data_IF_509536182853
#
_entry.id   IF_509536182853
#
_cell.length_a   1.000
_cell.length_b   1.000
_cell.length_c   1.000
_cell.angle_alpha   90.00
_cell.angle_beta   90.00
_cell.angle_gamma   90.00
#
_symmetry.space_group_name_H-M   'P 1'
#
loop_
_entity.id
_entity.type
_entity.pdbx_description
1 polymer ?
#
# COMPACT_ATOMS: atom_id res chain seq x y z
N UNK A 1 15.75 -6.39 6.23
CA UNK A 1 15.67 -5.91 4.49
C UNK A 1 14.09 -6.33 5.06
N UNK A 2 13.53 -5.29 5.33
CA UNK A 2 11.86 -5.28 6.08
C UNK A 2 11.01 -4.72 4.58
N UNK A 3 10.24 -5.49 3.60
CA UNK A 3 9.48 -5.32 2.88
C UNK A 3 8.31 -5.16 3.40
N UNK A 4 7.70 -4.55 3.30
CA UNK A 4 6.46 -4.25 3.51
C UNK A 4 4.87 -4.39 1.97
N UNK A 5 4.98 -5.57 1.42
CA UNK A 5 4.02 -5.67 0.71
C UNK A 5 2.18 -5.53 0.66
N UNK A 6 1.92 -5.13 -0.04
CA UNK A 6 0.40 -4.28 -0.06
C UNK A 6 -0.26 -5.12 -1.14
N UNK A 7 -1.43 -5.37 -1.19
CA UNK A 7 -2.29 -6.01 -2.11
C UNK A 7 -3.97 -4.61 -2.39
N UNK A 8 -4.20 -4.01 -3.61
CA UNK A 8 -5.13 -2.89 -3.76
C UNK A 8 -5.62 -3.92 -4.90
N UNK A 9 -6.89 -4.09 -4.55
CA UNK A 9 -8.24 -4.22 -5.51
C UNK A 9 -9.26 -3.96 -5.37
N UNK A 10 -9.85 -2.73 -6.40
CA UNK A 10 -11.38 -2.00 -6.46
C UNK A 10 -12.27 -3.17 -6.32
N UNK A 11 -12.16 -4.35 -6.49
CA UNK A 11 -13.08 -5.29 -6.96
C UNK A 11 -13.21 -6.35 -5.79
N UNK A 12 -12.34 -5.84 -4.82
CA UNK A 12 -12.56 -6.83 -3.36
C UNK A 12 -13.65 -6.78 -2.89
N UNK A 13 -14.78 -7.29 -2.50
CA UNK A 13 -16.12 -7.23 -1.92
C UNK A 13 -16.15 -8.28 -0.74
N UNK A 14 -15.14 -8.98 -0.05
CA UNK A 14 -15.25 -9.72 0.82
C UNK A 14 -13.86 -9.99 1.86
N UNK A 15 -13.33 -9.29 1.70
CA UNK A 15 -11.90 -9.09 2.51
C UNK A 15 -11.77 -8.05 4.00
N UNK A 16 -10.77 -8.82 4.33
CA UNK A 16 -11.08 -7.85 5.83
C UNK A 16 -10.46 -6.51 5.65
N UNK A 17 -9.48 -6.53 4.86
CA UNK A 17 -9.22 -4.79 4.13
C UNK A 17 -8.07 -4.57 5.10
N UNK A 18 -7.30 -5.60 5.06
CA UNK A 18 -6.02 -5.70 6.02
C UNK A 18 -4.26 -5.68 4.96
N UNK A 19 -4.92 -5.88 3.80
CA UNK A 19 -3.94 -5.60 2.10
C UNK A 19 -2.86 -6.97 2.27
N UNK A 20 -3.06 -7.88 2.63
CA UNK A 20 -2.02 -8.85 2.80
C UNK A 20 -1.89 -9.85 2.40
N UNK A 21 -3.21 -9.93 1.65
CA UNK A 21 -3.38 -10.46 0.31
C UNK A 21 -4.07 -9.98 -0.53
N UNK A 22 -4.96 -10.83 -1.57
CA UNK A 22 -5.43 -10.19 -3.07
C UNK A 22 -6.91 -10.45 -2.46
N UNK A 23 -7.34 -11.83 -1.61
CA UNK A 23 -8.23 -12.15 -0.84
C UNK A 23 -8.85 -10.89 0.27
N UNK A 24 -7.92 -10.14 0.95
CA UNK A 24 -8.45 -9.69 1.96
C UNK A 24 -7.52 -7.83 1.67
N UNK A 25 -7.38 -7.47 -0.28
CA UNK A 25 -7.23 -6.35 -0.31
C UNK A 25 -7.69 -5.25 0.29
N UNK A 26 -6.83 -3.93 0.25
CA UNK A 26 -7.22 -2.88 0.08
C UNK A 26 -8.66 -2.49 -1.06
N UNK A 27 -9.54 -1.90 -0.91
CA UNK A 27 -10.64 -1.50 -1.85
C UNK A 27 -9.83 -0.24 -2.69
N UNK A 28 -8.74 0.32 -2.36
CA UNK A 28 -8.43 1.60 -2.88
C UNK A 28 -6.98 1.64 -2.49
N UNK A 29 -6.16 2.72 -3.04
CA UNK A 29 -4.83 2.90 -2.85
C UNK A 29 -5.04 4.19 -2.03
N UNK A 30 -5.90 4.77 -1.84
CA UNK A 30 -6.31 5.91 -0.60
C UNK A 30 -6.37 5.02 0.73
N UNK A 31 -7.13 3.55 0.71
CA UNK A 31 -8.03 2.84 1.79
C UNK A 31 -6.02 2.17 2.26
N UNK A 32 -5.30 1.93 1.36
CA UNK A 32 -4.08 1.54 1.83
C UNK A 32 -3.42 2.93 2.75
N UNK A 33 -3.35 3.90 2.23
CA UNK A 33 -2.13 4.66 2.35
C UNK A 33 -3.30 5.20 3.52
N UNK A 34 -4.33 5.26 4.35
CA UNK A 34 -4.53 5.67 5.57
C UNK A 34 -4.33 4.74 6.25
N UNK A 35 -4.65 3.18 6.06
CA UNK A 35 -4.48 2.39 6.95
C UNK A 35 -2.66 2.32 7.49
N UNK A 36 -2.00 2.15 6.30
CA UNK A 36 -0.37 2.15 6.42
C UNK A 36 0.02 3.40 7.12
N UNK A 37 -0.30 4.38 7.28
CA UNK A 37 0.26 5.77 7.04
C UNK A 37 1.45 5.48 8.61
N UNK A 38 2.87 4.92 7.62
CA UNK A 38 4.03 4.76 9.03
C UNK A 38 5.43 5.65 8.20
N UNK A 39 5.82 5.74 9.04
CA UNK A 39 7.23 6.27 9.28
C UNK A 39 7.96 5.01 8.61
N UNK A 40 8.64 5.75 7.37
CA UNK A 40 9.96 4.41 6.85
C UNK A 40 11.33 4.99 7.76
N UNK A 41 11.24 4.49 8.89
CA UNK A 41 12.04 5.14 9.96
C UNK A 41 13.60 4.10 10.39
N UNK A 42 13.13 2.42 10.22
CA UNK A 42 13.41 1.53 10.17
C UNK A 42 14.27 0.88 9.16
N UNK A 43 15.58 0.41 9.32
CA UNK A 43 16.59 -0.08 8.46
C UNK A 43 15.73 -1.25 7.01
N UNK A 44 16.38 -0.14 5.95
CA UNK A 44 15.36 -1.19 4.58
C UNK A 44 13.89 -1.21 4.87
N UNK A 45 13.08 -0.28 5.12
CA UNK A 45 11.79 -0.26 4.34
C UNK A 45 11.30 0.41 3.42
N UNK A 46 10.56 -0.67 3.12
CA UNK A 46 9.93 -0.02 1.45
C UNK A 46 8.83 -0.75 1.73
N UNK A 47 7.87 -0.23 0.83
CA UNK A 47 6.45 -0.66 0.77
C UNK A 47 6.51 -0.93 -1.03
N UNK A 48 5.55 -2.06 -1.21
CA UNK A 48 5.46 -2.30 -2.16
C UNK A 48 4.46 -2.58 -2.53
N UNK A 49 3.45 -1.95 -3.53
CA UNK A 49 1.88 -2.05 -3.79
C UNK A 49 1.54 -2.25 -4.56
N UNK A 50 0.67 -3.97 -4.89
CA UNK A 50 0.14 -4.40 -6.23
C UNK A 50 -0.89 -4.42 -6.19
N UNK A 51 -1.58 -3.37 -7.38
CA UNK A 51 -2.74 -3.22 -7.59
C UNK A 51 -3.08 -3.95 -8.49
N UNK A 52 -4.46 -4.37 -8.91
CA UNK A 52 -5.15 -5.22 -9.52
C UNK A 52 -6.72 -4.66 -9.78
N UNK A 53 -7.32 -5.14 -11.12
CA UNK A 53 -8.73 -4.88 -11.15
C UNK A 53 -9.20 -6.42 -11.47
N UNK A 54 -9.90 -7.11 -11.09
CA UNK A 54 -10.44 -8.42 -11.06
C UNK A 54 -11.27 -8.52 -12.10
N UNK A 55 -12.52 -7.22 -11.92
CA UNK A 55 -13.42 -7.20 -12.45
C UNK A 55 -13.67 -6.01 -13.69
N UNK A 56 -12.55 -4.83 -13.52
CA UNK A 56 -12.63 -4.11 -14.67
C UNK A 56 -13.02 -2.55 -13.83
N UNK A 57 -13.12 -2.59 -12.34
CA UNK A 57 -13.78 -1.27 -11.84
C UNK A 57 -12.23 -0.62 -11.43
N UNK A 58 -12.37 0.37 -11.81
CA UNK A 58 -11.26 1.60 -11.81
C UNK A 58 -11.41 2.32 -10.08
N UNK A 59 -10.28 2.13 -9.50
CA UNK A 59 -9.97 3.61 -8.39
C UNK A 59 -10.26 4.82 -8.68
N UNK A 60 -11.40 5.24 -7.82
CA UNK A 60 -11.92 6.59 -8.28
C UNK A 60 -11.28 7.54 -7.27
N UNK A 61 -10.77 6.78 -6.37
CA UNK A 61 -10.24 8.21 -5.13
C UNK A 61 -8.93 8.87 -5.14
N UNK A 62 -8.52 9.62 -4.73
CA UNK A 62 -7.23 10.42 -4.58
C UNK A 62 -6.66 9.68 -3.47
N UNK A 63 -5.65 9.22 -3.93
CA UNK A 63 -4.23 8.91 -2.91
C UNK A 63 -3.09 9.78 -2.97
N UNK A 64 -3.29 10.58 -1.34
CA UNK A 64 -1.89 11.35 -1.26
C UNK A 64 -1.57 11.43 -0.14
N UNK A 65 0.00 10.60 -0.56
CA UNK A 65 0.92 10.25 0.69
C UNK A 65 1.43 11.82 1.25
N UNK A 66 0.87 10.90 2.64
CA UNK A 66 0.58 12.71 3.58
C UNK A 66 1.38 12.14 5.11
N UNK A 67 2.50 13.08 5.59
CA UNK A 67 2.82 12.57 6.62
C UNK A 67 4.25 11.56 7.03
N UNK A 68 4.21 10.90 6.34
CA UNK A 68 5.97 9.79 6.00
C UNK A 68 6.66 10.24 6.24
N UNK A 69 7.37 9.79 7.22
CA UNK A 69 9.04 10.14 7.46
C UNK A 69 10.11 9.02 7.00
N UNK A 70 10.75 9.88 6.42
CA UNK A 70 12.58 8.82 6.23
C UNK A 70 13.47 9.17 7.32
N UNK A 71 12.87 9.16 8.41
CA UNK A 71 14.08 9.91 9.92
C UNK A 71 15.22 9.10 9.71
N UNK A 72 15.74 7.40 9.28
CA UNK A 72 16.33 6.30 9.88
C UNK A 72 17.70 6.52 9.21
N UNK A 73 18.61 6.09 9.60
CA UNK A 73 19.89 5.89 9.16
C UNK A 73 20.29 5.34 7.98
N UNK A 74 18.83 5.20 6.85
CA UNK A 74 19.10 4.29 5.69
C UNK A 74 19.29 4.86 4.61
N UNK A 75 19.94 4.32 3.66
CA UNK A 75 20.67 5.09 2.58
C UNK A 75 18.97 5.48 1.34
N UNK A 76 18.47 4.46 1.74
CA UNK A 76 17.09 4.00 0.75
C UNK A 76 15.93 3.66 1.16
N UNK A 77 15.29 4.74 1.00
CA UNK A 77 13.64 3.98 1.57
C UNK A 77 12.67 4.35 0.10
N UNK A 78 11.85 3.47 -0.03
CA UNK A 78 11.18 3.63 -1.34
C UNK A 78 9.36 3.18 -1.34
N UNK A 79 8.77 3.61 -2.24
CA UNK A 79 7.19 3.25 -2.12
C UNK A 79 7.37 2.87 -3.76
N UNK A 80 6.87 1.73 -4.06
CA UNK A 80 7.00 1.60 -5.78
C UNK A 80 4.96 0.63 -5.56
N UNK A 81 4.32 1.10 -6.75
CA UNK A 81 3.04 0.92 -7.23
C UNK A 81 3.41 0.59 -8.56
N UNK A 82 2.30 -0.84 -8.70
CA UNK A 82 2.53 -1.57 -9.77
C UNK A 82 1.16 -1.95 -9.96
N UNK A 83 0.74 -2.03 -10.89
CA UNK A 83 -0.31 -1.95 -11.89
C UNK A 83 -0.54 -3.18 -13.35
#
# INVERSE_FOLDING_TARGET
MAEVLRYVDPDVVAGDGSGDSWINAYASLNAWEAAEEIDLDAANNTHRVLCRSLSGSNDQLECVISNWNTSGPDPWYGITIQG
#
